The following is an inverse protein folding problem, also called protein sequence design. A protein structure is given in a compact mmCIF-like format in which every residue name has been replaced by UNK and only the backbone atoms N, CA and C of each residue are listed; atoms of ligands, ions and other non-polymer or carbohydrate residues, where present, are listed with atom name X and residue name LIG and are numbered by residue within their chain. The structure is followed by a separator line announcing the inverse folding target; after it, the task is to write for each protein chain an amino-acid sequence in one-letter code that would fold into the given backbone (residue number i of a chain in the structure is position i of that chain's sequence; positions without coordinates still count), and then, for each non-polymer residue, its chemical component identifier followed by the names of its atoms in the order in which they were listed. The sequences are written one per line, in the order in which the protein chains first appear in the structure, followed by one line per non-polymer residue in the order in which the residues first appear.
data_IF_379203111090
#
_entry.id   IF_379203111090
#
_cell.length_a   1.000
_cell.length_b   1.000
_cell.length_c   1.000
_cell.angle_alpha   90.00
_cell.angle_beta   90.00
_cell.angle_gamma   90.00
#
_symmetry.space_group_name_H-M   'P 1'
#
loop_
_entity.id
_entity.type
_entity.pdbx_description
1 polymer ?
#
# COMPACT_ATOMS: atom_id res chain seq x y z
N UNK A 1 -35.48 -52.54 19.79
CA UNK A 1 -34.31 -52.31 18.80
C UNK A 1 -34.34 -51.22 17.94
N UNK A 2 -33.93 -50.01 18.79
CA UNK A 2 -34.13 -48.88 18.12
C UNK A 2 -33.10 -47.97 18.52
N UNK A 3 -31.92 -47.96 17.14
CA UNK A 3 -30.83 -47.28 17.21
C UNK A 3 -30.88 -46.05 17.56
N UNK A 4 -30.21 -45.45 18.02
CA UNK A 4 -30.37 -44.20 18.46
C UNK A 4 -29.21 -43.53 17.59
N UNK A 5 -29.43 -43.30 16.30
CA UNK A 5 -27.46 -42.33 15.72
C UNK A 5 -27.69 -41.34 16.71
N UNK A 6 -26.51 -41.19 17.08
CA UNK A 6 -25.74 -40.20 17.97
C UNK A 6 -25.03 -39.41 16.79
N UNK A 7 -25.21 -38.55 15.96
CA UNK A 7 -24.72 -37.03 15.08
C UNK A 7 -24.24 -36.24 15.88
N UNK A 8 -22.71 -36.39 15.97
CA UNK A 8 -21.57 -35.73 16.22
C UNK A 8 -21.29 -34.88 15.48
N UNK A 9 -22.00 -33.89 16.09
CA UNK A 9 -21.39 -32.39 14.73
C UNK A 9 -19.64 -32.00 15.86
N UNK A 10 -19.15 -32.27 14.19
CA UNK A 10 -17.79 -31.69 15.09
C UNK A 10 -17.74 -30.15 14.88
N UNK A 11 -17.53 -29.16 15.75
CA UNK A 11 -17.28 -27.94 15.12
C UNK A 11 -15.81 -27.99 14.72
N UNK A 12 -15.70 -27.54 13.79
CA UNK A 12 -14.22 -26.97 13.14
C UNK A 12 -14.28 -25.46 13.76
N UNK A 13 -13.47 -25.03 14.60
CA UNK A 13 -12.88 -23.93 14.91
C UNK A 13 -11.92 -23.40 14.09
N UNK A 14 -13.13 -22.98 12.87
CA UNK A 14 -12.03 -21.86 12.13
C UNK A 14 -11.14 -20.93 12.88
N UNK A 15 -10.45 -20.53 12.93
CA UNK A 15 -9.31 -19.76 13.39
C UNK A 15 -9.64 -18.53 12.99
N UNK A 16 -10.60 -17.70 12.99
CA UNK A 16 -10.69 -16.64 12.39
C UNK A 16 -10.20 -15.84 13.54
N UNK A 17 -8.82 -14.73 12.68
CA UNK A 17 -8.18 -13.83 13.23
C UNK A 17 -9.06 -12.32 13.05
N UNK A 18 -9.05 -12.19 14.33
CA UNK A 18 -9.81 -10.61 13.98
C UNK A 18 -9.44 -9.68 13.38
N UNK A 19 -10.14 -8.67 12.14
CA UNK A 19 -9.91 -8.00 10.99
C UNK A 19 -10.19 -7.04 11.32
N UNK A 20 -9.51 -5.84 10.92
CA UNK A 20 -10.14 -4.13 11.05
C UNK A 20 -10.95 -3.91 10.16
N UNK A 21 -10.59 -4.43 9.09
CA UNK A 21 -11.48 -4.21 7.93
C UNK A 21 -11.73 -5.54 6.80
N UNK A 22 -12.81 -6.31 6.92
CA UNK A 22 -12.94 -7.46 6.40
C UNK A 22 -13.25 -7.28 4.92
N UNK A 23 -12.87 -8.25 3.87
CA UNK A 23 -13.79 -8.22 2.62
C UNK A 23 -15.13 -8.85 2.51
N UNK A 24 -15.50 -7.84 2.01
CA UNK A 24 -15.43 -6.62 1.03
C UNK A 24 -15.63 -5.42 1.90
N UNK A 25 -14.37 -4.62 1.57
CA UNK A 25 -14.23 -3.72 2.17
C UNK A 25 -15.27 -2.46 1.41
N UNK A 26 -15.21 -2.27 0.48
CA UNK A 26 -16.77 -1.63 -0.83
C UNK A 26 -16.41 -0.09 -0.15
N UNK A 27 -15.22 0.41 -0.23
CA UNK A 27 -14.75 2.02 0.18
C UNK A 27 -15.01 2.53 -1.60
N UNK A 28 -15.72 3.86 -0.59
CA UNK A 28 -16.20 4.80 -2.21
C UNK A 28 -14.50 5.72 -1.90
N UNK A 29 -14.09 6.28 -3.26
CA UNK A 29 -12.84 6.77 -2.95
C UNK A 29 -13.52 8.08 -3.09
N UNK A 30 -12.50 9.22 -2.52
CA UNK A 30 -12.83 10.57 -2.26
C UNK A 30 -12.77 11.21 -3.29
N UNK A 31 -11.79 10.62 -4.44
CA UNK A 31 -11.46 11.26 -5.78
C UNK A 31 -11.87 10.25 -6.73
N UNK A 32 -12.23 11.08 -8.12
CA UNK A 32 -12.82 10.65 -8.98
C UNK A 32 -13.98 9.65 -9.17
N UNK A 33 -14.51 8.60 -10.18
CA UNK A 33 -15.50 7.76 -10.26
C UNK A 33 -15.47 6.24 -9.99
N UNK A 34 -16.43 6.02 -9.73
CA UNK A 34 -16.14 4.18 -9.83
C UNK A 34 -17.24 3.66 -10.64
N UNK A 35 -17.36 2.70 -11.15
CA UNK A 35 -17.93 1.92 -12.34
C UNK A 35 -19.69 1.79 -11.42
N UNK A 36 -20.30 1.69 -12.22
CA UNK A 36 -22.00 2.27 -11.68
C UNK A 36 -22.26 0.39 -11.49
N UNK A 37 -22.01 -0.96 -12.05
CA UNK A 37 -22.02 -1.91 -12.35
C UNK A 37 -20.82 -2.67 -11.90
N UNK A 38 -20.14 -2.00 -10.67
CA UNK A 38 -19.42 -3.09 -10.00
C UNK A 38 -19.50 -3.63 -8.96
N UNK A 39 -18.91 -5.03 -8.91
CA UNK A 39 -19.25 -5.76 -8.08
C UNK A 39 -18.53 -6.58 -7.25
N UNK A 40 -18.03 -6.33 -6.26
CA UNK A 40 -17.07 -7.04 -4.97
C UNK A 40 -17.10 -8.38 -5.29
N UNK A 41 -17.96 -9.09 -5.59
CA UNK A 41 -18.36 -10.83 -5.96
C UNK A 41 -16.93 -11.40 -7.09
N UNK A 42 -17.36 -10.45 -8.09
CA UNK A 42 -16.27 -10.55 -9.35
C UNK A 42 -14.56 -10.25 -9.20
N UNK A 43 -14.56 -9.40 -8.16
CA UNK A 43 -13.13 -9.65 -7.52
C UNK A 43 -12.75 -10.46 -6.39
N UNK A 44 -14.10 -11.02 -5.69
CA UNK A 44 -13.34 -12.51 -5.03
C UNK A 44 -13.37 -13.62 -6.11
N UNK A 45 -14.26 -13.62 -6.68
CA UNK A 45 -13.87 -14.58 -7.93
C UNK A 45 -12.83 -14.93 -8.36
N UNK A 46 -11.64 -13.57 -8.82
CA UNK A 46 -11.18 -13.58 -9.63
C UNK A 46 -9.74 -14.03 -8.54
N UNK A 47 -10.41 -13.42 -7.21
CA UNK A 47 -9.02 -14.52 -6.14
C UNK A 47 -8.71 -15.63 -5.41
N UNK A 48 -10.17 -15.95 -5.88
CA UNK A 48 -9.89 -17.56 -5.38
C UNK A 48 -9.98 -18.00 -6.31
N UNK A 49 -9.64 -18.09 -7.55
CA UNK A 49 -9.33 -18.42 -9.13
C UNK A 49 -7.97 -18.48 -8.95
N UNK A 50 -7.08 -17.38 -8.20
CA UNK A 50 -5.61 -17.09 -8.82
C UNK A 50 -5.05 -17.81 -7.54
N UNK A 51 -5.91 -17.80 -6.32
CA UNK A 51 -5.45 -18.48 -5.07
C UNK A 51 -5.02 -20.05 -5.49
N UNK A 52 -5.81 -20.73 -6.43
CA UNK A 52 -5.98 -22.39 -6.70
C UNK A 52 -4.96 -22.14 -7.84
N UNK A 53 -4.70 -21.36 -8.48
CA UNK A 53 -3.65 -21.44 -9.18
C UNK A 53 -2.20 -21.35 -9.41
N UNK A 54 -1.81 -20.26 -8.90
CA UNK A 54 -0.71 -20.15 -8.24
C UNK A 54 -0.22 -19.70 -6.97
N UNK A 55 -0.58 -19.83 -6.06
CA UNK A 55 -0.49 -20.55 -4.77
C UNK A 55 0.40 -21.53 -4.66
N UNK A 56 1.23 -21.97 -4.76
CA UNK A 56 1.88 -23.26 -3.83
C UNK A 56 2.54 -23.17 -2.20
N UNK A 57 2.08 -24.19 -1.67
CA UNK A 57 2.76 -24.39 -0.06
C UNK A 57 4.52 -25.00 -0.28
N UNK A 58 5.16 -24.23 0.57
CA UNK A 58 6.55 -24.43 0.71
C UNK A 58 6.68 -25.33 2.37
N UNK A 59 7.35 -25.85 2.35
CA UNK A 59 7.38 -26.38 3.83
C UNK A 59 8.06 -25.22 4.93
N UNK A 60 7.25 -25.65 6.57
CA UNK A 60 6.94 -24.42 7.52
C UNK A 60 6.28 -23.57 7.24
N UNK A 61 5.11 -23.55 6.64
CA UNK A 61 4.46 -22.77 6.68
C UNK A 61 4.54 -21.37 5.54
N UNK A 62 5.36 -21.71 4.77
CA UNK A 62 5.70 -20.60 3.58
C UNK A 62 4.97 -20.72 2.19
N UNK A 63 4.84 -19.69 1.89
CA UNK A 63 4.19 -19.72 0.31
C UNK A 63 4.96 -19.05 -0.77
N UNK A 64 4.67 -19.77 -1.82
CA UNK A 64 5.23 -18.56 -2.89
C UNK A 64 4.17 -18.83 -4.03
N UNK A 65 4.53 -18.28 -5.47
CA UNK A 65 3.42 -17.61 -6.13
C UNK A 65 4.29 -18.14 -7.52
N UNK A 66 3.20 -19.22 -8.15
CA UNK A 66 3.91 -19.70 -9.24
C UNK A 66 3.96 -18.49 -10.75
N UNK A 67 5.11 -18.38 -10.98
CA UNK A 67 5.05 -17.94 -12.24
C UNK A 67 5.24 -18.41 -13.59
N UNK A 68 4.92 -17.55 -14.83
CA UNK A 68 4.49 -18.47 -16.02
C UNK A 68 5.40 -19.48 -15.85
N UNK A 69 7.23 -19.33 -15.98
CA UNK A 69 7.20 -21.01 -15.51
C UNK A 69 7.10 -21.53 -13.65
N UNK A 70 5.80 -22.52 -13.85
CA UNK A 70 5.77 -22.49 -12.93
C UNK A 70 6.64 -23.44 -11.71
N UNK A 71 7.80 -23.70 -12.37
CA UNK A 71 8.64 -23.79 -11.45
C UNK A 71 9.78 -22.88 -10.79
N UNK A 72 9.39 -21.51 -11.13
CA UNK A 72 9.74 -20.43 -11.13
C UNK A 72 9.12 -19.38 -10.00
N UNK A 73 9.28 -18.37 -9.04
CA UNK A 73 8.95 -17.86 -8.79
C UNK A 73 10.06 -16.23 -9.03
N UNK A 74 9.09 -15.52 -8.98
CA UNK A 74 9.64 -13.81 -8.92
C UNK A 74 9.19 -13.07 -7.67
N UNK A 75 9.59 -11.92 -7.25
CA UNK A 75 9.98 -11.32 -6.18
C UNK A 75 8.25 -10.14 -6.34
N UNK A 76 8.09 -9.99 -7.79
CA UNK A 76 7.37 -9.39 -8.05
C UNK A 76 6.14 -10.09 -7.79
N UNK A 77 5.76 -11.31 -8.24
CA UNK A 77 4.71 -12.07 -7.91
C UNK A 77 4.19 -12.35 -6.01
N UNK A 78 5.61 -12.19 -5.80
CA UNK A 78 5.49 -12.21 -4.04
C UNK A 78 4.63 -11.20 -3.44
N UNK A 79 5.47 -9.64 -3.95
CA UNK A 79 4.55 -8.43 -3.91
C UNK A 79 3.21 -8.59 -4.41
N UNK A 80 2.82 -8.85 -5.61
CA UNK A 80 1.50 -8.71 -5.80
C UNK A 80 0.92 -10.19 -4.56
N UNK A 81 1.07 -11.35 -4.63
CA UNK A 81 0.27 -12.22 -3.94
C UNK A 81 0.22 -11.32 -2.42
N UNK A 82 0.84 -11.35 -1.83
CA UNK A 82 0.89 -9.91 -0.22
C UNK A 82 -0.45 -8.93 -0.41
N UNK A 83 -0.43 -8.21 -1.43
CA UNK A 83 -1.25 -7.04 -1.15
C UNK A 83 -2.82 -7.56 -1.85
N UNK A 84 -2.57 -9.21 -2.56
CA UNK A 84 -4.29 -9.68 -2.96
C UNK A 84 -4.42 -10.35 -1.96
N UNK A 85 -3.87 -11.26 -0.57
CA UNK A 85 -3.93 -11.71 0.71
C UNK A 85 -3.98 -11.07 1.50
N UNK A 86 -3.63 -9.57 1.81
CA UNK A 86 -4.03 -8.53 2.63
C UNK A 86 -5.43 -7.90 2.49
N UNK A 87 -5.48 -7.93 1.20
CA UNK A 87 -7.11 -6.94 0.80
C UNK A 87 -8.26 -8.12 1.07
N UNK A 88 -7.58 -9.44 0.56
CA UNK A 88 -8.94 -10.23 1.12
C UNK A 88 -9.06 -10.92 2.26
N UNK A 89 -8.03 -10.13 3.27
CA UNK A 89 -8.20 -10.88 4.90
C UNK A 89 -7.67 -12.25 4.72
N UNK A 90 -6.73 -12.63 3.88
CA UNK A 90 -6.26 -14.24 3.99
C UNK A 90 -4.90 -14.33 5.20
N UNK A 91 -5.02 -13.93 6.31
CA UNK A 91 -3.56 -13.72 6.99
C UNK A 91 -2.62 -14.86 7.10
N UNK A 92 -3.20 -16.06 6.81
CA UNK A 92 -2.48 -17.12 6.86
C UNK A 92 -1.37 -17.08 5.52
N UNK A 93 -2.29 -16.58 4.05
CA UNK A 93 -1.35 -16.98 3.11
C UNK A 93 -0.23 -15.80 3.15
N UNK A 94 -0.66 -14.51 3.59
CA UNK A 94 -0.11 -13.25 3.83
C UNK A 94 1.68 -13.53 4.76
N UNK A 95 1.47 -14.06 6.19
CA UNK A 95 2.08 -14.52 6.66
C UNK A 95 3.47 -15.47 5.93
N UNK A 96 2.93 -16.62 5.08
CA UNK A 96 3.88 -17.17 5.06
C UNK A 96 4.10 -16.69 3.65
N UNK A 97 3.74 -15.96 2.52
CA UNK A 97 4.45 -14.87 1.68
C UNK A 97 5.31 -14.43 2.05
N UNK A 98 4.87 -13.79 3.18
CA UNK A 98 6.05 -12.54 4.07
C UNK A 98 7.16 -13.02 4.53
N UNK A 99 7.00 -14.56 4.88
CA UNK A 99 8.50 -15.67 5.44
C UNK A 99 8.95 -15.83 4.10
N UNK A 100 8.25 -16.27 3.18
CA UNK A 100 9.11 -16.97 1.91
C UNK A 100 9.85 -15.76 1.44
N UNK A 101 9.63 -14.46 1.38
CA UNK A 101 10.09 -12.90 1.27
C UNK A 101 11.46 -12.82 1.70
N UNK A 102 11.51 -13.03 3.06
CA UNK A 102 12.71 -12.63 4.25
C UNK A 102 13.59 -14.46 3.40
N UNK A 103 12.80 -15.27 3.68
CA UNK A 103 14.03 -16.71 3.68
C UNK A 103 14.86 -15.78 2.11
N UNK A 104 14.60 -15.14 1.12
CA UNK A 104 15.17 -14.88 -0.09
C UNK A 104 15.40 -13.54 -0.34
N UNK A 105 16.04 -13.36 1.21
CA UNK A 105 16.67 -11.36 0.74
C UNK A 105 18.24 -11.74 0.55
N UNK A 106 18.58 -10.26 -0.19
CA UNK A 106 20.12 -10.26 -0.46
C UNK A 106 20.63 -9.92 0.88
N UNK A 107 21.81 -9.17 0.81
CA UNK A 107 22.65 -8.46 2.15
C UNK A 107 21.96 -7.18 2.09
N UNK A 108 21.24 -6.71 1.18
CA UNK A 108 20.87 -5.12 1.30
C UNK A 108 19.59 -5.17 2.08
N UNK A 109 18.76 -6.22 2.37
CA UNK A 109 17.63 -6.80 2.79
C UNK A 109 16.61 -6.44 1.63
N UNK A 110 16.53 -6.89 0.65
CA UNK A 110 15.63 -6.93 -0.93
C UNK A 110 15.93 -8.36 -1.33
N UNK A 111 14.56 -8.54 -1.76
CA UNK A 111 14.36 -10.27 -1.71
C UNK A 111 15.19 -10.71 -3.09
N UNK A 112 15.89 -11.20 -3.56
CA UNK A 112 16.34 -11.58 -4.64
C UNK A 112 15.08 -12.27 -5.98
N UNK A 113 15.11 -11.33 -7.05
CA UNK A 113 13.99 -11.44 -7.97
C UNK A 113 13.52 -12.42 -8.15
N UNK A 114 14.65 -13.40 -8.45
CA UNK A 114 14.55 -15.20 -9.04
C UNK A 114 14.96 -15.99 -8.17
N UNK A 115 13.44 -16.92 -7.84
CA UNK A 115 14.01 -18.01 -7.04
C UNK A 115 13.00 -19.36 -7.78
N UNK A 116 14.07 -20.68 -8.01
CA UNK A 116 13.85 -22.08 -8.46
C UNK A 116 12.56 -22.71 -7.48
N UNK A 117 11.42 -22.01 -7.60
CA UNK A 117 10.43 -22.50 -6.48
C UNK A 117 10.36 -22.16 -5.05
N UNK A 118 10.08 -23.19 -4.37
CA UNK A 118 10.16 -22.96 -2.48
C UNK A 118 11.70 -23.09 -2.07
N UNK A 119 12.87 -22.97 -3.05
CA UNK A 119 14.56 -22.06 -2.69
C UNK A 119 15.22 -22.31 -4.01
N UNK A 120 16.50 -21.99 -3.37
CA UNK A 120 17.54 -21.51 -4.03
C UNK A 120 17.26 -20.07 -5.76
N UNK A 121 18.29 -19.56 -5.52
CA UNK A 121 18.62 -17.80 -6.20
C UNK A 121 18.56 -18.83 -7.75
N UNK A 122 17.99 -18.28 -8.30
CA UNK A 122 18.22 -18.19 -10.22
C UNK A 122 18.37 -16.80 -10.18
N UNK A 123 18.05 -15.37 -10.21
CA UNK A 123 18.06 -14.46 -10.21
C UNK A 123 18.23 -13.51 -9.20
N UNK A 124 19.76 -12.91 -9.02
CA UNK A 124 20.05 -12.09 -7.58
C UNK A 124 19.65 -10.84 -7.55
N UNK A 125 19.42 -10.07 -6.37
CA UNK A 125 19.17 -8.60 -6.48
C UNK A 125 17.79 -8.29 -6.48
N UNK A 126 17.45 -7.57 -5.93
CA UNK A 126 16.24 -6.95 -5.72
C UNK A 126 15.53 -6.25 -7.09
N UNK A 127 14.24 -6.38 -6.90
CA UNK A 127 13.45 -5.22 -8.38
C UNK A 127 12.73 -4.49 -7.52
N UNK A 128 12.44 -3.40 -7.67
CA UNK A 128 11.52 -2.41 -6.85
C UNK A 128 10.51 -2.14 -6.79
N UNK A 129 10.10 -2.74 -7.91
CA UNK A 129 8.59 -2.90 -7.88
C UNK A 129 7.98 -3.90 -6.66
N UNK A 130 8.60 -5.25 -6.45
CA UNK A 130 8.03 -6.16 -5.92
C UNK A 130 8.17 -5.11 -4.44
N UNK A 131 9.68 -4.82 -3.94
CA UNK A 131 9.77 -4.14 -3.03
C UNK A 131 8.10 -2.73 -2.40
N UNK A 132 8.15 -2.56 -3.19
CA UNK A 132 7.55 -1.34 -2.87
C UNK A 132 5.78 -2.25 -2.75
N UNK A 133 5.48 -2.82 -3.63
CA UNK A 133 4.38 -3.47 -3.50
C UNK A 133 4.39 -4.83 -1.66
N UNK A 134 5.35 -4.98 -1.07
CA UNK A 134 5.53 -6.01 0.07
C UNK A 134 5.43 -4.74 0.82
N UNK A 135 6.42 -3.88 0.80
CA UNK A 135 5.87 -2.51 1.46
C UNK A 135 5.09 -1.92 1.83
N UNK A 136 4.19 -1.97 1.06
CA UNK A 136 2.87 -1.45 0.60
C UNK A 136 1.42 -2.99 1.76
N UNK A 137 2.22 -3.21 1.45
CA UNK A 137 1.20 -4.74 2.15
C UNK A 137 1.33 -4.81 3.52
N UNK A 138 2.68 -4.82 4.29
CA UNK A 138 2.60 -4.60 5.59
C UNK A 138 2.00 -3.64 6.24
N UNK A 139 2.20 -2.47 5.68
CA UNK A 139 1.26 -1.28 6.11
C UNK A 139 0.07 -1.67 6.11
N UNK A 140 -0.84 -2.23 4.94
CA UNK A 140 -1.97 -3.27 4.55
C UNK A 140 -2.58 -4.19 6.12
N UNK A 141 -0.96 -5.03 6.38
CA UNK A 141 -1.49 -6.15 7.63
C UNK A 141 -1.28 -5.39 8.65
N UNK A 142 -0.72 -4.51 9.08
CA UNK A 142 -0.26 -3.77 10.28
C UNK A 142 -1.99 -3.50 10.33
N UNK A 143 -2.57 -2.55 9.66
CA UNK A 143 -4.14 -1.85 9.76
C UNK A 143 -4.93 -3.24 9.87
N UNK A 144 -4.71 -4.79 9.61
CA UNK A 144 -5.29 -5.48 8.90
C UNK A 144 -5.14 -6.39 10.51
N UNK A 145 -4.35 -6.59 11.03
CA UNK A 145 -4.13 -7.70 11.98
C UNK A 145 -3.26 -7.06 12.86
N UNK A 146 -2.89 -5.67 13.45
CA UNK A 146 -1.76 -5.26 14.24
C UNK A 146 -0.52 -5.60 14.28
N UNK A 147 0.56 -4.84 14.96
CA UNK A 147 1.68 -5.89 15.26
C UNK A 147 1.81 -6.80 16.32
N UNK A 148 1.29 -7.05 16.81
CA UNK A 148 0.81 -8.20 17.70
C UNK A 148 1.28 -9.54 18.01
N UNK A 149 1.28 -10.10 16.96
CA UNK A 149 1.19 -11.51 16.45
C UNK A 149 3.05 -11.92 16.61
N UNK A 150 3.05 -13.09 16.04
CA UNK A 150 4.61 -13.53 15.99
C UNK A 150 5.04 -12.41 14.81
N UNK A 151 4.52 -11.78 13.81
CA UNK A 151 5.14 -11.03 13.10
C UNK A 151 4.67 -9.84 13.05
N UNK A 152 6.00 -8.71 13.61
CA UNK A 152 5.51 -7.36 13.89
C UNK A 152 5.10 -6.55 12.59
N UNK A 153 4.35 -6.57 11.38
CA UNK A 153 4.51 -6.07 10.18
C UNK A 153 4.76 -4.70 10.09
N UNK A 154 4.42 -3.71 11.35
CA UNK A 154 4.89 -2.17 11.29
C UNK A 154 6.16 -1.88 11.38
N UNK A 155 7.21 -3.31 12.09
CA UNK A 155 8.67 -2.97 11.96
C UNK A 155 9.29 -3.52 11.14
N UNK A 156 8.53 -4.80 9.91
CA UNK A 156 8.92 -5.21 9.15
C UNK A 156 8.85 -3.96 7.67
N UNK A 157 7.47 -3.50 7.76
CA UNK A 157 7.36 -2.91 7.07
C UNK A 157 8.34 -1.59 7.22
N UNK A 158 8.68 -0.83 7.98
CA UNK A 158 9.90 0.26 8.52
C UNK A 158 11.04 -0.03 7.76
N UNK A 159 11.61 -1.24 8.22
CA UNK A 159 12.70 -1.98 7.94
C UNK A 159 13.01 -2.00 6.28
N UNK A 160 11.73 -2.66 5.66
CA UNK A 160 12.02 -2.61 4.28
C UNK A 160 12.16 -1.15 3.44
N UNK A 161 11.10 -0.31 3.92
CA UNK A 161 10.70 1.25 3.28
C UNK A 161 12.20 1.84 3.67
N UNK A 162 12.91 1.92 5.14
CA UNK A 162 14.41 2.13 4.85
C UNK A 162 15.51 1.28 3.95
N UNK A 163 15.21 -0.29 3.59
CA UNK A 163 16.35 -0.61 2.69
C UNK A 163 15.53 0.07 1.07
N UNK A 164 14.87 0.48 0.73
CA UNK A 164 14.02 0.34 -0.42
C UNK A 164 14.70 2.40 -0.37
N UNK A 165 14.60 2.92 0.49
CA UNK A 165 15.16 4.28 0.62
C UNK A 165 16.89 4.31 -0.02
N UNK A 166 17.69 3.40 0.80
CA UNK A 166 19.01 3.51 1.21
C UNK A 166 19.34 2.59 -0.47
N UNK A 167 19.02 1.99 -1.05
CA UNK A 167 19.61 1.16 -2.00
C UNK A 167 18.99 1.42 -3.51
N UNK A 168 17.38 1.55 -3.41
CA UNK A 168 16.42 1.35 -4.57
C UNK A 168 16.10 2.56 -4.88
N UNK A 169 16.72 3.88 -4.35
CA UNK A 169 16.11 5.12 -4.51
C UNK A 169 18.00 6.02 -4.89
N UNK A 170 18.05 6.45 -5.93
CA UNK A 170 19.06 7.41 -6.42
C UNK A 170 19.37 8.48 -5.52
N UNK A 171 20.63 8.63 -4.70
CA UNK A 171 20.72 9.47 -4.20
C UNK A 171 21.16 10.88 -4.63
N UNK A 172 20.25 11.82 -4.44
CA UNK A 172 20.41 13.26 -4.65
C UNK A 172 19.70 13.56 -5.61
N UNK A 173 19.21 12.70 -6.48
CA UNK A 173 18.28 12.80 -7.35
C UNK A 173 16.39 12.25 -7.34
N UNK A 174 16.59 11.33 -6.20
CA UNK A 174 15.06 11.10 -5.71
C UNK A 174 14.35 10.33 -7.37
N UNK A 175 15.51 9.71 -8.03
CA UNK A 175 15.09 8.56 -9.09
C UNK A 175 14.96 7.41 -8.56
N UNK A 176 13.72 6.81 -8.62
CA UNK A 176 13.54 5.39 -8.44
C UNK A 176 14.38 4.64 -9.54
N UNK A 177 15.35 3.63 -8.83
CA UNK A 177 16.20 2.42 -9.39
C UNK A 177 14.59 1.98 -9.88
N UNK A 178 15.28 0.60 -10.93
CA UNK A 178 14.57 -0.45 -10.88
C UNK A 178 14.84 -1.65 -10.16
N UNK A 179 15.92 -1.69 -9.22
CA UNK A 179 16.73 -2.80 -8.33
C UNK A 179 17.84 -2.06 -7.27
N UNK A 180 18.43 -2.57 -6.55
CA UNK A 180 19.53 -2.27 -5.59
C UNK A 180 20.71 -2.16 -6.50
N UNK A 181 20.75 -3.34 -7.24
CA UNK A 181 22.22 -2.86 -8.04
C UNK A 181 22.68 -1.95 -9.03
N UNK A 182 21.06 -1.26 -9.54
CA UNK A 182 21.77 -0.84 -11.09
C UNK A 182 20.35 0.08 -11.22
N UNK A 183 20.90 1.05 -12.39
CA UNK A 183 19.53 1.69 -12.80
C UNK A 183 19.70 3.08 -12.24
N UNK A 184 18.32 4.08 -11.99
CA UNK A 184 18.71 5.30 -11.52
C UNK A 184 18.48 6.38 -12.75
N UNK A 185 19.26 7.46 -12.68
CA UNK A 185 19.14 8.56 -14.22
C UNK A 185 19.48 8.11 -15.75
N UNK A 186 20.38 6.61 -15.23
CA UNK A 186 20.75 6.33 -16.53
C UNK A 186 19.51 4.93 -17.24
N UNK A 187 18.72 4.44 -16.29
CA UNK A 187 17.72 3.34 -16.71
C UNK A 187 17.08 3.82 -15.29
N UNK A 188 15.31 3.71 -15.61
CA UNK A 188 14.78 3.39 -14.91
C UNK A 188 13.26 2.98 -15.52
N UNK A 189 12.37 2.21 -14.82
CA UNK A 189 10.91 1.52 -15.42
C UNK A 189 9.59 2.34 -14.95
N UNK A 190 9.09 3.37 -15.55
CA UNK A 190 7.48 4.13 -15.33
C UNK A 190 6.82 2.91 -15.01
N UNK A 191 6.53 1.88 -14.88
CA UNK A 191 5.59 0.78 -14.23
C UNK A 191 5.86 0.68 -12.96
N UNK A 192 7.20 0.89 -11.93
CA UNK A 192 7.22 0.67 -11.15
C UNK A 192 7.25 1.96 -9.88
N UNK A 193 6.64 3.19 -11.31
CA UNK A 193 6.45 4.58 -10.02
C UNK A 193 4.75 4.57 -9.52
N UNK A 194 5.27 4.23 -7.77
CA UNK A 194 3.97 4.14 -7.33
C UNK A 194 3.79 5.23 -6.21
N UNK A 195 3.73 6.43 -7.20
CA UNK A 195 3.31 7.91 -5.72
C UNK A 195 2.53 8.02 -4.73
N UNK A 196 1.67 6.90 -4.96
CA UNK A 196 0.40 6.76 -3.46
C UNK A 196 1.32 6.24 -2.25
N UNK A 197 2.04 5.37 -3.15
CA UNK A 197 3.00 4.37 -1.69
C UNK A 197 4.05 5.15 -0.81
N UNK A 198 4.79 5.96 -2.25
CA UNK A 198 5.74 6.55 -1.79
C UNK A 198 5.12 8.00 -0.66
N UNK A 199 3.89 8.33 -0.37
CA UNK A 199 2.92 8.93 0.40
C UNK A 199 2.66 8.58 1.82
N UNK A 200 2.16 7.02 1.26
CA UNK A 200 1.53 6.55 2.34
C UNK A 200 3.43 6.48 3.26
N UNK A 201 4.44 5.85 2.59
CA UNK A 201 5.93 5.51 3.36
C UNK A 201 6.16 6.68 4.00
N UNK A 202 5.80 7.76 3.08
CA UNK A 202 6.08 9.17 4.27
C UNK A 202 5.60 9.89 5.67
N UNK A 203 4.24 8.96 5.18
CA UNK A 203 3.22 9.44 6.56
C UNK A 203 3.50 8.20 7.93
N UNK A 204 3.92 6.94 7.05
CA UNK A 204 4.19 6.01 7.77
C UNK A 204 5.74 5.71 8.91
N UNK A 205 6.29 6.78 8.22
CA UNK A 205 7.74 6.51 8.64
C UNK A 205 8.31 8.36 8.76
N UNK A 206 7.41 8.92 9.27
CA UNK A 206 7.50 10.15 9.40
C UNK A 206 8.65 11.17 8.65
N UNK A 207 8.78 10.76 7.15
CA UNK A 207 9.48 11.24 6.25
C UNK A 207 9.21 11.93 5.27
N UNK A 208 7.94 12.55 5.44
CA UNK A 208 6.99 12.98 4.07
C UNK A 208 7.91 13.73 3.17
N UNK A 209 8.81 14.32 3.65
CA UNK A 209 9.59 15.20 2.91
C UNK A 209 10.39 14.40 1.64
N UNK A 210 10.99 13.54 1.67
CA UNK A 210 11.76 13.00 1.24
C UNK A 210 10.66 12.18 0.19
N UNK A 211 9.68 11.02 0.88
CA UNK A 211 8.93 10.53 -0.19
C UNK A 211 8.30 11.13 -1.34
N UNK A 212 7.41 12.30 -0.67
CA UNK A 212 6.98 13.31 -1.27
C UNK A 212 8.06 14.16 -2.87
N UNK A 213 9.48 14.09 -2.85
CA UNK A 213 10.39 14.22 -3.36
C UNK A 213 10.35 12.89 -4.77
N UNK A 214 10.15 12.07 -4.06
CA UNK A 214 10.69 10.75 -4.98
C UNK A 214 8.90 10.71 -5.90
N UNK A 215 7.92 11.09 -5.24
CA UNK A 215 6.76 11.06 -6.01
C UNK A 215 6.70 12.11 -7.08
N UNK A 216 7.27 13.24 -6.77
CA UNK A 216 7.27 14.49 -7.35
C UNK A 216 8.63 14.07 -8.84
N UNK A 217 10.08 13.42 -8.31
CA UNK A 217 10.36 12.94 -9.60
C UNK A 217 9.29 11.99 -10.48
N UNK A 218 8.82 10.97 -9.98
CA UNK A 218 8.11 10.21 -10.80
C UNK A 218 7.55 10.64 -12.06
N UNK A 219 6.59 11.76 -11.55
CA UNK A 219 5.94 12.88 -12.17
C UNK A 219 6.21 13.26 -13.54
N UNK A 220 7.69 13.61 -12.69
CA UNK A 220 8.90 14.23 -13.74
C UNK A 220 8.85 13.35 -15.13
N UNK A 221 9.90 12.22 -14.75
CA UNK A 221 10.46 11.65 -15.76
C UNK A 221 8.89 11.29 -16.51
N UNK A 222 7.99 10.52 -16.04
CA UNK A 222 6.38 10.50 -16.58
C UNK A 222 6.54 11.47 -17.90
N UNK A 223 6.33 12.23 -17.48
CA UNK A 223 5.96 14.15 -18.25
C UNK A 223 7.07 13.99 -19.12
N UNK A 224 8.60 14.13 -18.89
CA UNK A 224 9.86 13.94 -19.81
C UNK A 224 9.84 13.19 -20.52
N UNK A 225 9.01 11.52 -20.36
CA UNK A 225 9.45 10.59 -21.37
C UNK A 225 8.18 10.55 -22.47
N UNK A 226 7.12 11.13 -21.76
CA UNK A 226 5.86 11.55 -22.64
C UNK A 226 6.57 12.56 -23.99
N UNK A 227 6.81 13.50 -23.34
CA UNK A 227 6.99 14.94 -24.29
C UNK A 227 8.39 14.69 -25.06
N UNK A 228 9.23 14.02 -24.40
CA UNK A 228 10.77 13.57 -25.16
C UNK A 228 10.27 12.70 -26.34
N UNK A 229 9.39 11.72 -26.86
CA UNK A 229 9.63 10.75 -27.29
C UNK A 229 7.62 10.81 -28.24
N UNK A 230 7.47 12.19 -27.77
CA UNK A 230 6.15 12.79 -28.99
C UNK A 230 5.13 11.67 -28.89
N UNK A 231 5.05 10.94 -27.24
CA UNK A 231 3.94 9.59 -26.75
C UNK A 231 2.53 10.45 -26.88
N UNK A 232 1.45 9.81 -27.25
CA UNK A 232 0.45 10.50 -27.16
C UNK A 232 -0.54 9.08 -25.87
N UNK A 233 -1.24 9.72 -25.85
CA UNK A 233 -2.71 9.08 -24.73
C UNK A 233 -1.49 8.14 -23.88
N UNK A 234 -0.35 8.80 -22.71
CA UNK A 234 -0.01 8.47 -21.79
C UNK A 234 0.89 7.20 -21.91
N UNK A 235 0.83 6.91 -22.73
CA UNK A 235 1.73 5.48 -23.31
C UNK A 235 3.69 6.05 -23.30
N UNK A 236 4.27 5.97 -22.11
CA UNK A 236 4.99 5.62 -21.44
C UNK A 236 5.96 4.63 -22.03
N UNK A 237 7.09 4.49 -22.26
CA UNK A 237 7.85 3.64 -22.69
C UNK A 237 8.05 2.65 -21.64
N UNK A 238 8.62 1.69 -21.61
CA UNK A 238 8.88 0.06 -20.77
C UNK A 238 10.31 0.49 -19.76
N UNK A 239 11.29 1.20 -20.86
CA UNK A 239 12.59 2.13 -19.95
C UNK A 239 12.50 2.89 -20.99
N UNK A 240 13.30 3.69 -19.43
CA UNK A 240 13.36 5.27 -19.88
C UNK A 240 14.72 5.87 -19.11
N UNK A 241 15.28 6.77 -18.99
CA UNK A 241 16.49 7.33 -18.26
C UNK A 241 15.35 8.28 -17.71
N UNK A 242 15.90 9.41 -16.88
CA UNK A 242 15.46 10.23 -15.67
C UNK A 242 14.98 11.51 -17.03
N UNK A 243 15.80 11.65 -17.79
CA UNK A 243 15.33 12.93 -19.16
C UNK A 243 14.09 12.23 -19.52
N UNK A 244 13.26 11.07 -19.48
CA UNK A 244 12.39 10.90 -20.64
C UNK A 244 12.67 10.10 -21.56
N UNK A 245 14.19 10.27 -22.30
CA UNK A 245 15.02 9.89 -23.38
C UNK A 245 15.06 8.25 -23.13
N UNK A 246 14.99 7.18 -24.64
CA UNK A 246 15.52 5.63 -24.38
C UNK A 246 16.44 5.83 -23.70
N UNK A 247 16.94 4.48 -22.85
CA UNK A 247 18.09 4.29 -22.29
C UNK A 247 19.08 3.48 -22.82
N UNK A 248 19.60 3.55 -23.69
CA UNK A 248 20.98 2.10 -24.04
C UNK A 248 20.90 1.35 -23.31
N UNK A 249 20.79 1.14 -21.90
CA UNK A 249 21.19 0.58 -20.97
C UNK A 249 20.13 -0.23 -21.48
N UNK A 250 18.54 -0.36 -21.91
CA UNK A 250 17.30 -1.02 -22.19
C UNK A 250 17.59 -1.93 -23.58
N UNK A 251 18.80 -2.13 -23.96
CA UNK A 251 19.12 -2.98 -25.28
C UNK A 251 18.61 -4.18 -24.91
N UNK A 252 18.63 -4.45 -23.88
CA UNK A 252 18.20 -6.04 -23.21
C UNK A 252 16.47 -6.57 -23.16
N UNK A 253 16.05 -5.76 -23.10
CA UNK A 253 14.12 -6.07 -23.18
C UNK A 253 13.90 -6.05 -24.38
N UNK A 254 12.81 -5.92 -23.78
CA UNK A 254 11.70 -6.11 -25.18
C UNK A 254 11.42 -4.84 -25.96
N UNK A 255 11.73 -4.60 -27.32
CA UNK A 255 11.66 -3.48 -28.26
C UNK A 255 13.10 -2.22 -28.17
N UNK A 256 13.46 -2.76 -27.31
CA UNK A 256 15.10 -1.95 -26.41
C UNK A 256 14.25 -0.97 -25.29
N UNK A 257 13.16 -1.62 -24.77
CA UNK A 257 12.41 -0.85 -23.84
C UNK A 257 11.33 0.36 -24.34
N UNK A 258 11.85 0.94 -25.68
CA UNK A 258 11.34 1.94 -26.30
C UNK A 258 9.52 1.70 -26.33
N UNK A 259 8.56 0.56 -25.98
CA UNK A 259 7.81 0.80 -26.41
C UNK A 259 7.14 0.35 -25.04
N UNK A 260 5.13 0.84 -25.71
CA UNK A 260 4.31 0.53 -23.57
C UNK A 260 3.90 -0.78 -24.40
N UNK A 261 4.90 -1.84 -23.16
CA UNK A 261 4.09 -3.33 -23.54
C UNK A 261 4.27 -3.39 -22.02
N UNK A 262 4.29 -4.89 -21.82
CA UNK A 262 4.13 -5.67 -20.22
C UNK A 262 4.68 -4.96 -19.28
N UNK A 263 5.76 -4.20 -19.35
CA UNK A 263 6.27 -3.55 -18.44
C UNK A 263 5.15 -2.45 -17.88
N UNK A 264 5.33 -1.27 -19.05
CA UNK A 264 4.25 -0.12 -19.24
C UNK A 264 2.68 0.08 -18.37
N UNK A 265 2.50 -1.67 -18.94
CA UNK A 265 1.10 -1.56 -18.79
C UNK A 265 0.66 -1.28 -17.73
N UNK A 266 1.22 -1.32 -16.26
CA UNK A 266 1.05 -1.57 -15.10
C UNK A 266 0.67 0.18 -14.87
N UNK A 267 1.14 1.29 -15.57
CA UNK A 267 1.33 2.53 -15.17
C UNK A 267 0.17 3.46 -14.67
N UNK A 268 -0.80 3.15 -16.26
CA UNK A 268 -2.13 3.39 -15.50
C UNK A 268 -2.85 3.45 -14.30
N UNK A 269 -2.61 2.02 -14.06
CA UNK A 269 -3.18 1.81 -12.54
C UNK A 269 -2.11 2.32 -11.60
N UNK A 270 -0.84 2.38 -11.69
CA UNK A 270 -0.31 2.59 -10.42
C UNK A 270 -0.60 4.29 -9.99
N UNK A 271 -1.24 5.14 -11.35
CA UNK A 271 -1.01 6.63 -11.08
C UNK A 271 -2.59 6.47 -11.03
N UNK A 272 -3.54 6.26 -10.89
CA UNK A 272 -4.87 5.68 -10.75
C UNK A 272 -4.88 6.06 -9.45
N UNK A 273 -4.27 5.07 -8.48
CA UNK A 273 -3.98 4.58 -7.00
C UNK A 273 -3.81 6.40 -6.83
N UNK A 274 -2.83 7.25 -6.86
CA UNK A 274 -2.62 8.22 -6.27
C UNK A 274 -3.48 9.73 -6.15
N UNK A 275 -4.39 9.33 -7.62
CA UNK A 275 -5.73 10.46 -7.91
C UNK A 275 -6.90 9.79 -6.99
N UNK A 276 -6.78 8.53 -7.00
CA UNK A 276 -8.13 8.10 -6.15
C UNK A 276 -7.95 8.64 -4.57
N UNK A 277 -6.84 8.55 -3.85
CA UNK A 277 -6.68 8.12 -2.26
C UNK A 277 -6.10 9.77 -2.07
N UNK A 278 -5.42 10.61 -2.89
CA UNK A 278 -4.71 11.52 -2.54
C UNK A 278 -5.23 13.09 -3.10
N UNK A 279 -5.95 12.78 -4.56
CA UNK A 279 -6.77 13.95 -5.26
C UNK A 279 -5.64 14.27 -6.06
N UNK A 280 -4.20 13.97 -6.62
CA UNK A 280 -2.80 14.36 -6.94
C UNK A 280 -3.38 15.19 -8.34
N UNK A 281 -3.03 16.27 -8.67
CA UNK A 281 -3.56 16.62 -9.84
C UNK A 281 -2.45 16.03 -11.24
N UNK A 282 -1.12 16.11 -11.24
CA UNK A 282 -0.70 14.99 -11.70
C UNK A 282 -0.91 13.98 -12.15
N UNK A 283 -1.27 13.21 -10.85
CA UNK A 283 -1.91 11.62 -11.57
C UNK A 283 -3.20 11.61 -12.22
N UNK A 284 -4.24 12.23 -11.90
CA UNK A 284 -5.30 12.69 -12.23
C UNK A 284 -4.86 13.80 -14.11
N UNK A 285 -4.09 13.93 -14.43
CA UNK A 285 -3.56 14.63 -16.13
C UNK A 285 -3.50 13.54 -16.40
N UNK A 286 -2.49 12.84 -15.81
CA UNK A 286 -1.75 11.38 -16.66
C UNK A 286 -2.88 10.39 -16.77
N UNK A 287 -3.91 9.72 -16.08
CA UNK A 287 -4.42 9.15 -15.64
C UNK A 287 -5.87 9.49 -16.74
N UNK A 288 -6.23 10.92 -17.07
CA UNK A 288 -6.94 10.91 -18.23
C UNK A 288 -6.47 11.01 -19.68
N UNK A 289 -5.27 11.35 -19.73
CA UNK A 289 -4.37 11.11 -21.32
C UNK A 289 -4.65 9.97 -21.40
N UNK A 290 -4.25 8.56 -20.37
CA UNK A 290 -4.80 7.07 -21.14
C UNK A 290 -6.45 6.56 -21.00
N UNK A 291 -7.05 7.04 -19.96
CA UNK A 291 -8.62 6.95 -20.50
C UNK A 291 -8.80 7.93 -21.78
N UNK A 292 -8.44 8.86 -22.01
CA UNK A 292 -9.25 9.44 -23.68
C UNK A 292 -8.65 8.44 -24.59
N UNK A 293 -6.96 8.26 -24.45
CA UNK A 293 -6.54 7.22 -25.37
C UNK A 293 -7.26 5.97 -25.88
N UNK A 294 -8.10 5.25 -25.28
CA UNK A 294 -8.80 4.46 -24.63
C UNK A 294 -10.30 4.45 -25.56
N UNK A 295 -10.89 5.67 -24.89
CA UNK A 295 -12.41 6.33 -25.12
C UNK A 295 -12.52 6.96 -26.80
N UNK A 296 -11.61 7.32 -26.84
CA UNK A 296 -11.60 8.57 -28.15
C UNK A 296 -10.36 7.94 -29.41
N UNK A 297 -9.21 7.24 -28.71
CA UNK A 297 -8.24 7.22 -29.83
C UNK A 297 -8.68 5.67 -30.32
N UNK A 298 -8.72 4.82 -29.54
CA UNK A 298 -9.10 3.84 -29.93
C UNK A 298 -10.82 3.54 -30.24
N UNK A 299 -11.68 4.11 -29.66
CA UNK A 299 -13.29 3.78 -29.92
C UNK A 299 -13.80 3.26 -29.01
N UNK A 300 -13.05 2.45 -28.00
CA UNK A 300 -13.59 2.06 -26.74
C UNK A 300 -12.76 0.91 -26.11
N UNK A 301 -12.54 0.04 -25.02
CA UNK A 301 -12.36 -0.22 -24.35
C UNK A 301 -11.80 -2.57 -25.31
N UNK A 302 -12.58 -2.28 -25.93
CA UNK A 302 -12.65 -3.62 -26.62
C UNK A 302 -11.53 -3.93 -27.91
N UNK A 303 -11.19 -2.77 -27.96
CA UNK A 303 -10.03 -2.14 -29.05
C UNK A 303 -8.68 -1.77 -28.20
N UNK A 304 -8.50 -2.17 -26.83
CA UNK A 304 -7.04 -1.84 -26.13
C UNK A 304 -6.53 -3.42 -26.99
N UNK A 305 -5.25 -3.74 -26.95
CA UNK A 305 -4.19 -5.00 -27.42
C UNK A 305 -3.10 -4.33 -26.73
N UNK A 306 -2.26 -5.59 -26.40
CA UNK A 306 -0.97 -5.98 -25.64
C UNK A 306 0.24 -5.21 -26.30
N UNK A 307 -0.03 -4.13 -27.03
CA UNK A 307 1.34 -3.61 -27.20
C UNK A 307 0.81 -2.03 -27.83
N UNK A 308 2.01 -0.78 -27.55
CA UNK A 308 1.87 0.32 -28.73
C UNK A 308 2.84 0.89 -28.58
N UNK A 309 3.47 1.32 -29.92
CA UNK A 309 4.55 2.12 -29.62
C UNK A 309 3.78 3.46 -28.99
N UNK A 310 4.68 4.34 -28.81
CA UNK A 310 4.49 5.37 -27.94
C UNK A 310 3.54 6.33 -28.61
N UNK A 311 3.64 6.54 -29.69
CA UNK A 311 3.12 7.12 -30.69
C UNK A 311 1.75 6.96 -30.90
N UNK A 312 1.41 5.85 -30.30
CA UNK A 312 -0.17 5.06 -30.45
C UNK A 312 -0.35 4.31 -31.52
N UNK A 313 0.60 3.77 -32.88
CA UNK A 313 0.65 2.60 -33.16
C UNK A 313 0.59 1.72 -32.78
N UNK A 314 -0.31 0.75 -33.20
CA UNK A 314 -0.94 -0.63 -32.35
C UNK A 314 0.62 -1.37 -33.15
N UNK A 315 1.21 -2.43 -32.44
CA UNK A 315 2.24 -2.80 -32.28
C UNK A 315 1.67 -4.57 -31.69
N UNK A 316 0.68 -4.88 -31.04
CA UNK A 316 0.60 -5.78 -30.05
C UNK A 316 -0.69 -6.34 -30.46
N UNK A 317 -1.37 -7.47 -30.30
CA UNK A 317 -2.30 -8.23 -31.31
C UNK A 317 -3.29 -9.20 -30.17
N UNK A 318 -3.08 -9.11 -28.78
CA UNK A 318 -3.93 -10.04 -28.32
C UNK A 318 -4.68 -8.49 -27.30
N UNK A 319 -5.66 -8.93 -26.49
CA UNK A 319 -7.00 -8.03 -25.99
C UNK A 319 -6.87 -8.91 -24.48
N UNK A 320 -6.11 -8.69 -23.43
CA UNK A 320 -5.93 -9.26 -22.48
C UNK A 320 -6.28 -8.31 -21.28
N UNK A 321 -6.15 -9.29 -19.83
CA UNK A 321 -6.56 -8.12 -18.73
C UNK A 321 -5.31 -7.18 -18.32
N UNK A 322 -4.24 -7.64 -18.32
CA UNK A 322 -3.14 -6.42 -18.07
C UNK A 322 -3.29 -5.81 -18.90
N UNK A 323 -3.30 -5.45 -19.73
CA UNK A 323 -3.64 -3.96 -20.38
C UNK A 323 -5.43 -3.40 -19.92
N UNK A 324 -6.13 -4.14 -19.97
CA UNK A 324 -7.52 -3.78 -20.30
C UNK A 324 -7.82 -3.42 -18.70
N UNK A 325 -7.15 -4.02 -17.66
CA UNK A 325 -8.14 -3.47 -16.13
C UNK A 325 -7.33 -2.55 -16.00
N UNK A 326 -5.53 -2.07 -16.78
CA UNK A 326 -4.73 -0.81 -15.91
C UNK A 326 -5.65 0.20 -16.86
N UNK A 327 -6.07 0.41 -18.22
CA UNK A 327 -7.06 1.35 -18.49
C UNK A 327 -8.07 1.99 -17.93
N UNK A 328 -8.77 0.45 -17.51
CA UNK A 328 -10.05 0.77 -16.90
C UNK A 328 -9.89 1.22 -15.22
N UNK A 329 -8.98 1.20 -14.63
CA UNK A 329 -8.26 1.87 -13.45
C UNK A 329 -7.81 3.54 -13.50
N UNK A 330 -7.34 3.68 -15.33
CA UNK A 330 -7.23 5.23 -15.55
C UNK A 330 -8.31 6.01 -15.67
N UNK A 331 -9.27 5.29 -16.07
CA UNK A 331 -10.61 5.67 -16.29
C UNK A 331 -11.18 6.29 -15.00
N UNK A 332 -11.04 5.39 -14.17
CA UNK A 332 -11.48 6.12 -12.49
C UNK A 332 -11.17 7.56 -12.23
N UNK A 333 -10.05 7.60 -12.57
CA UNK A 333 -9.78 9.42 -12.86
C UNK A 333 -10.04 9.85 -14.10
N UNK A 334 -11.02 9.50 -14.85
CA UNK A 334 -11.47 9.90 -16.00
C UNK A 334 -12.73 10.37 -15.71
N UNK A 335 -13.63 11.09 -16.62
CA UNK A 335 -14.45 11.88 -16.24
C UNK A 335 -15.84 11.45 -16.96
N UNK A 336 -15.70 10.57 -17.75
CA UNK A 336 -16.92 9.52 -18.44
C UNK A 336 -16.97 8.34 -18.02
N UNK A 337 -18.60 7.65 -17.11
CA UNK A 337 -19.45 6.99 -16.56
C UNK A 337 -19.39 5.68 -17.18
N UNK A 338 -19.85 6.18 -18.56
CA UNK A 338 -20.47 5.07 -19.80
C UNK A 338 -19.18 4.29 -20.07
N UNK A 339 -18.08 4.95 -20.26
CA UNK A 339 -16.60 4.74 -20.40
C UNK A 339 -16.17 3.58 -19.41
N UNK A 340 -16.25 4.10 -18.63
CA UNK A 340 -15.94 3.40 -17.37
C UNK A 340 -16.70 2.17 -16.90
N UNK A 341 -18.24 2.03 -17.45
CA UNK A 341 -18.86 0.55 -16.82
C UNK A 341 -18.46 -0.13 -18.20
N UNK A 342 -18.16 0.56 -19.21
CA UNK A 342 -17.84 -0.37 -20.05
C UNK A 342 -16.18 -1.31 -19.94
N UNK A 343 -15.46 -0.39 -19.38
CA UNK A 343 -14.14 -1.25 -19.29
C UNK A 343 -14.51 -2.07 -18.08
N UNK A 344 -14.99 -1.75 -17.05
CA UNK A 344 -15.17 -2.35 -16.20
C UNK A 344 -16.05 -4.16 -16.57
N UNK A 345 -16.90 -3.59 -17.46
CA UNK A 345 -17.62 -5.17 -17.89
C UNK A 345 -16.42 -5.65 -18.64
N UNK A 346 -16.12 -4.67 -19.90
CA UNK A 346 -14.55 -6.15 -20.79
C UNK A 346 -13.76 -6.77 -19.12
N UNK A 347 -13.07 -5.88 -18.70
CA UNK A 347 -12.01 -6.58 -17.54
C UNK A 347 -12.74 -8.04 -17.22
N UNK A 348 -13.85 -7.60 -16.93
CA UNK A 348 -14.79 -8.83 -16.40
C UNK A 348 -15.43 -9.74 -17.08
N UNK A 349 -15.50 -9.44 -18.61
CA UNK A 349 -15.47 -10.81 -18.93
C UNK A 349 -13.71 -11.33 -19.41
N UNK A 350 -12.33 -11.01 -19.41
CA UNK A 350 -11.82 -11.59 -19.78
C UNK A 350 -11.36 -12.47 -18.95
N UNK A 351 -11.24 -14.48 -19.67
CA UNK A 351 -10.69 -15.23 -18.62
C UNK A 351 -9.71 -15.88 -19.12
N UNK A 352 -8.51 -15.53 -18.89
CA UNK A 352 -7.28 -15.77 -18.84
C UNK A 352 -6.86 -16.78 -17.39
N UNK A 353 -7.72 -17.77 -16.77
CA UNK A 353 -7.27 -17.73 -15.18
C UNK A 353 -5.53 -18.54 -15.36
N UNK A 354 -5.09 -19.26 -16.23
CA UNK A 354 -3.67 -19.72 -16.35
C UNK A 354 -2.75 -18.64 -16.54
N UNK A 355 -3.16 -17.53 -17.10
CA UNK A 355 -1.99 -16.64 -17.71
C UNK A 355 -2.08 -15.77 -15.95
N UNK A 356 0.09 -15.82 -15.67
CA UNK A 356 0.20 -15.84 -14.29
C UNK A 356 0.01 -14.14 -14.18
N UNK A 357 0.48 -13.69 -15.36
CA UNK A 357 0.72 -11.99 -15.25
C UNK A 357 -1.05 -11.44 -15.57
N UNK A 358 -1.37 -11.78 -16.56
CA UNK A 358 -2.45 -11.44 -16.85
C UNK A 358 -3.93 -11.58 -15.57
N UNK A 359 -3.76 -13.22 -14.74
CA UNK A 359 -5.17 -13.31 -13.99
C UNK A 359 -4.79 -12.61 -12.49
N UNK A 360 -3.34 -12.42 -12.55
CA UNK A 360 -2.59 -11.76 -11.30
C UNK A 360 -3.31 -10.39 -11.08
N UNK A 361 -2.97 -9.93 -12.48
CA UNK A 361 -3.10 -8.25 -12.70
C UNK A 361 -4.75 -8.04 -12.71
N UNK A 362 -5.67 -8.68 -13.22
CA UNK A 362 -6.58 -8.42 -13.39
C UNK A 362 -7.51 -8.75 -12.06
N UNK A 363 -6.71 -9.29 -10.96
CA UNK A 363 -7.03 -9.38 -9.57
C UNK A 363 -7.15 -8.10 -9.02
N UNK A 364 -5.85 -7.98 -8.82
CA UNK A 364 -5.35 -6.16 -8.33
C UNK A 364 -6.40 -5.27 -8.90
N UNK A 365 -6.62 -5.03 -10.21
CA UNK A 365 -7.12 -4.10 -10.53
C UNK A 365 -8.31 -4.21 -10.37
N UNK A 366 -9.46 -5.75 -10.47
CA UNK A 366 -10.72 -5.70 -9.70
C UNK A 366 -11.28 -5.50 -8.51
N UNK A 367 -10.15 -5.63 -7.32
CA UNK A 367 -9.94 -4.74 -6.07
C UNK A 367 -10.30 -3.59 -6.23
N UNK A 368 -9.07 -2.75 -7.07
CA UNK A 368 -9.63 -1.10 -7.03
C UNK A 368 -10.54 -1.09 -7.79
N UNK A 369 -11.24 -1.70 -8.62
CA UNK A 369 -12.36 -0.96 -9.66
C UNK A 369 -13.68 -0.84 -8.65
N UNK A 370 -13.51 -2.28 -7.61
CA UNK A 370 -14.69 -2.13 -6.64
C UNK A 370 -14.88 -2.11 -5.57
N UNK A 371 -13.29 -1.06 -5.15
CA UNK A 371 -13.45 -0.12 -3.93
C UNK A 371 -12.81 -1.24 -2.80
N UNK A 372 -12.03 -1.99 -2.98
CA UNK A 372 -11.09 -3.25 -2.14
C UNK A 372 -10.12 -2.79 -2.02
N UNK A 373 -9.01 -2.01 -3.40
CA UNK A 373 -7.91 -1.75 -2.56
C UNK A 373 -8.09 -0.58 -1.83
N UNK A 374 -7.97 -0.48 -0.85
CA UNK A 374 -8.00 1.16 0.57
C UNK A 374 -7.07 1.45 0.41
N UNK A 375 -6.98 2.66 0.57
CA UNK A 375 -5.73 3.59 1.92
C UNK A 375 -6.16 2.91 3.28
N UNK A 376 -5.18 1.95 3.64
CA UNK A 376 -5.29 1.91 5.08
C UNK A 376 -5.54 3.21 5.75
N UNK A 377 -6.43 3.44 7.16
CA UNK A 377 -6.06 4.69 7.72
C UNK A 377 -4.64 4.58 8.25
N UNK A 378 -4.12 5.72 7.82
CA UNK A 378 -2.67 6.04 8.66
C UNK A 378 -2.94 6.16 10.04
N UNK A 379 -3.00 5.49 11.18
CA UNK A 379 -3.41 5.92 12.23
C UNK A 379 -2.91 7.41 12.70
N UNK A 380 -4.02 8.49 12.48
CA UNK A 380 -4.10 9.65 13.25
C UNK A 380 -3.86 9.41 14.55
N UNK A 381 -2.74 9.75 14.94
CA UNK A 381 -1.75 9.47 16.29
C UNK A 381 -3.05 8.31 17.33
N UNK A 382 -2.68 6.63 16.45
CA UNK A 382 -2.86 5.83 17.64
C UNK A 382 -2.43 6.37 19.04
N UNK A 383 -3.56 6.65 19.80
CA UNK A 383 -3.07 6.88 21.47
C UNK A 383 -2.11 5.97 21.74
N UNK A 384 -1.76 5.04 21.39
CA UNK A 384 -0.69 3.63 22.05
C UNK A 384 0.62 4.11 22.39
N UNK A 385 1.18 4.96 21.22
CA UNK A 385 3.01 5.39 21.16
C UNK A 385 3.20 6.13 21.90
N UNK A 386 2.53 7.26 22.79
CA UNK A 386 2.46 8.31 23.06
C UNK A 386 1.77 8.36 25.18
N UNK A 387 1.01 6.79 25.46
CA UNK A 387 0.70 6.92 26.60
C UNK A 387 1.89 6.75 27.30
N UNK A 388 2.61 7.16 27.99
CA UNK A 388 2.74 6.97 29.60
C UNK A 388 2.35 5.92 30.34
N UNK A 389 2.52 4.58 30.61
CA UNK A 389 1.36 4.12 30.57
C UNK A 389 0.20 3.90 31.63
N UNK A 390 -1.02 3.99 30.57
CA UNK A 390 -2.31 4.83 31.34
C UNK A 390 -2.62 4.34 32.90
N UNK A 391 -1.98 3.37 33.40
CA UNK A 391 -1.86 2.49 34.39
C UNK A 391 -1.07 2.94 35.38
N UNK A 392 -0.37 3.56 35.12
CA UNK A 392 1.17 4.17 36.21
C UNK A 392 0.23 6.15 36.89
N UNK A 393 -0.10 6.95 35.94
CA UNK A 393 -0.66 8.16 36.19
C UNK A 393 -2.03 8.07 36.91
N UNK A 394 -2.27 8.57 37.76
CA UNK A 394 -3.85 8.60 38.60
C UNK A 394 -4.36 10.07 39.27
N UNK A 395 -5.34 10.09 39.39
CA UNK A 395 -5.67 11.57 39.99
C UNK A 395 -6.80 11.23 40.93
N UNK A 396 -5.89 11.82 42.23
CA UNK A 396 -7.52 11.39 43.51
C UNK A 396 -7.35 12.35 44.45
N UNK A 397 -8.50 12.71 44.72
CA UNK A 397 -9.89 12.50 44.16
C UNK A 397 -10.63 13.48 43.36
N UNK A 398 -11.44 12.26 42.30
CA UNK A 398 -12.07 13.27 41.28
C UNK A 398 -13.33 12.64 41.25
N UNK A 399 -13.88 12.99 41.17
CA UNK A 399 -14.39 14.62 41.48
C UNK A 399 -13.54 15.38 42.98
N UNK A 400 -12.88 16.77 42.92
CA UNK A 400 -12.53 17.56 44.02
C UNK A 400 -12.50 18.74 44.58
N UNK A 401 -12.76 18.84 45.57
CA UNK A 401 -13.32 20.09 45.89
C UNK A 401 -12.46 21.03 46.54
N UNK A 402 -11.36 21.20 46.02
CA UNK A 402 -10.37 21.73 46.30
C UNK A 402 -8.94 21.41 46.10
N UNK A 403 -8.54 20.62 46.28
CA UNK A 403 -7.47 19.58 46.06
C UNK A 403 -7.39 18.17 45.68
N UNK A 404 -6.63 17.81 44.93
CA UNK A 404 -5.82 16.55 44.19
C UNK A 404 -5.10 16.53 44.03
N UNK A 405 -4.22 14.60 44.17
CA UNK A 405 -3.22 14.44 44.34
C UNK A 405 -2.82 13.30 42.61
N UNK A 406 -1.82 13.65 42.32
CA UNK A 406 -0.81 13.25 41.03
C UNK A 406 -0.15 12.42 41.39
N UNK A 407 -0.29 11.30 40.85
CA UNK A 407 0.31 10.19 40.98
C UNK A 407 1.20 10.38 39.33
N UNK A 408 2.21 10.43 39.39
CA UNK A 408 2.98 10.09 38.38
C UNK A 408 4.89 9.90 38.50
N UNK A 409 5.27 9.84 37.29
CA UNK A 409 6.54 9.58 37.43
C UNK A 409 7.74 10.56 38.19
N UNK A 410 8.82 10.23 38.92
CA UNK A 410 9.75 11.65 39.45
C UNK A 410 9.76 12.29 38.26
N UNK A 411 10.69 13.30 38.37
CA UNK A 411 11.14 14.57 36.69
C UNK A 411 9.88 14.98 36.28
N UNK A 412 8.85 14.45 36.02
CA UNK A 412 7.82 15.23 35.22
C UNK A 412 7.27 16.36 35.92
N UNK A 413 6.70 17.34 34.27
CA UNK A 413 6.27 18.05 34.88
C UNK A 413 4.73 18.47 34.78
N UNK A 414 4.15 18.50 35.61
CA UNK A 414 3.15 19.07 36.10
C UNK A 414 2.11 20.30 35.57
N UNK A 415 1.69 20.23 34.42
CA UNK A 415 1.04 21.90 33.76
C UNK A 415 -0.38 21.66 33.83
N UNK A 416 -1.25 22.14 35.05
CA UNK A 416 -2.81 22.73 35.35
C UNK A 416 -2.91 24.04 33.81
N UNK A 417 -4.28 23.02 33.19
CA UNK A 417 -5.17 23.83 32.29
C UNK A 417 -6.26 24.34 32.62
N UNK A 418 -6.95 25.45 32.13
CA UNK A 418 -8.07 25.77 33.06
C UNK A 418 -9.40 25.47 31.65
N UNK A 419 -10.65 25.48 32.17
CA UNK A 419 -11.56 25.00 31.07
C UNK A 419 -11.53 25.99 29.88
N UNK A 420 -11.09 27.71 29.98
CA UNK A 420 -10.41 28.18 28.97
C UNK A 420 -9.21 28.12 27.97
N UNK A 421 -8.40 26.55 28.36
CA UNK A 421 -7.34 26.75 27.86
C UNK A 421 -5.94 27.32 28.25
N UNK A 422 -5.73 27.91 29.31
CA UNK A 422 -5.16 28.65 30.11
C UNK A 422 -4.73 27.62 30.77
N UNK A 423 -2.99 28.05 30.85
CA UNK A 423 -1.95 27.21 32.13
C UNK A 423 -1.89 27.96 33.14
N UNK A 424 -2.37 27.52 34.16
CA UNK A 424 -2.83 28.06 35.62
C UNK A 424 -1.33 27.96 36.89
N UNK A 425 -1.29 26.58 36.38
CA UNK A 425 0.02 26.13 37.07
C UNK A 425 0.64 25.23 36.41
N UNK A 426 1.71 25.17 36.26
CA UNK A 426 3.27 24.37 36.31
C UNK A 426 4.40 23.92 36.87
N UNK A 427 4.87 22.94 37.71
CA UNK A 427 5.29 22.75 38.40
C UNK A 427 6.28 21.26 37.79
N UNK A 428 7.55 21.32 38.36
CA UNK A 428 8.55 19.76 37.88
C UNK A 428 8.29 19.00 39.36
N UNK A 429 8.10 17.47 39.45
CA UNK A 429 7.80 16.31 40.29
C UNK A 429 9.31 16.73 40.98
N UNK A 430 9.43 16.11 42.35
CA UNK A 430 10.57 15.76 42.95
C UNK A 430 10.04 14.64 43.49
N UNK A 431 9.18 13.76 43.39
CA UNK A 431 8.76 12.76 44.17
C UNK A 431 7.13 11.89 43.50
N UNK A 432 7.13 10.80 43.46
CA UNK A 432 5.48 10.40 42.17
C UNK A 432 4.55 10.53 42.99
N UNK A 433 4.17 11.45 44.23
CA UNK A 433 3.04 12.18 44.85
C UNK A 433 3.50 13.19 44.87
N UNK A 434 2.35 14.42 43.96
CA UNK A 434 2.40 15.95 43.94
C UNK A 434 0.65 16.39 44.54
N UNK A 435 0.18 16.79 45.45
CA UNK A 435 -0.63 17.48 45.87
C UNK A 435 -0.91 18.65 44.53
N UNK A 436 -1.98 18.77 44.33
CA UNK A 436 -2.54 20.20 44.21
C UNK A 436 -3.40 20.73 44.34
N UNK A 437 -3.63 22.28 44.41
CA UNK A 437 -4.53 22.73 45.34
C UNK A 437 -5.25 23.59 44.41
N UNK A 438 -6.54 23.74 43.76
CA UNK A 438 -7.18 24.86 43.38
C UNK A 438 -8.39 25.45 43.81
N UNK A 439 -8.00 25.62 45.33
CA UNK A 439 -9.60 26.53 46.31
C UNK A 439 -9.82 27.91 45.18
N UNK A 440 -8.61 28.66 44.70
CA UNK A 440 -9.07 30.05 44.35
C UNK A 440 -9.93 29.76 42.93
N UNK A 441 -10.03 29.16 42.47
CA UNK A 441 -10.21 28.40 40.97
C UNK A 441 -11.88 28.24 40.44
N UNK A 442 -12.52 28.38 39.74
CA UNK A 442 -14.19 28.33 39.67
C UNK A 442 -14.02 26.82 39.64
N UNK A 443 -15.55 26.22 39.58
CA UNK A 443 -15.68 25.16 39.79
C UNK A 443 -15.68 25.08 38.36
N UNK A 444 -15.40 23.55 37.58
CA UNK A 444 -15.38 23.25 36.30
C UNK A 444 -14.56 22.28 35.80
N UNK A 445 -14.25 21.84 34.84
CA UNK A 445 -13.38 20.81 34.07
C UNK A 445 -11.96 21.57 33.54
N UNK A 446 -11.00 20.64 34.66
CA UNK A 446 -9.32 21.25 34.21
C UNK A 446 -8.94 19.72 33.46
N UNK A 447 -7.65 20.00 32.76
CA UNK A 447 -6.56 19.36 32.42
C UNK A 447 -5.41 19.22 32.92
N UNK A 448 -4.83 18.58 33.50
CA UNK A 448 -3.57 17.96 33.69
C UNK A 448 -2.92 17.42 33.06
N UNK A 449 -2.04 18.11 32.56
CA UNK A 449 -0.81 17.38 31.52
C UNK A 449 0.07 17.72 32.31
N UNK A 450 0.80 16.07 32.05
CA UNK A 450 1.57 15.55 33.20
C UNK A 450 3.15 15.04 31.31
N UNK A 451 3.98 15.54 31.47
CA UNK A 451 5.06 15.60 30.51
C UNK A 451 6.36 14.79 31.39
N UNK A 452 7.33 14.12 31.17
CA UNK A 452 8.18 13.22 31.45
C UNK A 452 9.38 13.02 30.52
N UNK A 453 10.13 13.56 29.96
CA UNK A 453 11.32 13.57 29.21
C UNK A 453 10.86 14.06 27.71
N UNK A 454 10.14 12.90 27.01
CA UNK A 454 9.73 12.98 25.46
C UNK A 454 8.17 12.81 24.82
N UNK A 455 7.59 12.16 26.35
CA UNK A 455 6.32 11.80 26.60
C UNK A 455 5.20 11.92 27.34
N UNK A 456 4.07 12.67 27.04
CA UNK A 456 3.13 13.22 27.81
C UNK A 456 1.55 12.74 28.07
N UNK A 457 1.45 12.29 28.99
CA UNK A 457 -0.30 12.02 29.00
C UNK A 457 -1.26 13.19 29.98
N UNK A 458 -2.19 13.58 29.26
CA UNK A 458 -3.39 14.46 29.54
C UNK A 458 -4.64 13.59 30.64
N UNK A 459 -4.95 14.28 31.67
CA UNK A 459 -5.69 13.75 32.61
C UNK A 459 -7.07 14.59 33.05
N UNK A 460 -8.13 14.24 33.35
CA UNK A 460 -9.42 15.44 33.64
C UNK A 460 -9.56 15.44 35.45
N UNK A 461 -9.80 16.54 35.73
CA UNK A 461 -9.88 16.57 36.75
C UNK A 461 -11.07 17.53 36.84
N UNK A 462 -12.64 17.09 38.01
CA UNK A 462 -13.56 17.68 37.77
C UNK A 462 -13.57 18.75 38.91
N UNK A 463 -13.29 20.13 39.25
CA UNK A 463 -13.69 20.49 40.31
C UNK A 463 -15.12 20.94 40.80
N UNK A 464 -15.25 20.92 41.97
CA UNK A 464 -16.86 20.85 42.16
C UNK A 464 -17.37 22.43 42.97
#
# INVERSE_FOLDING_TARGET
MKNLLFVSIAFLCLKSFAQTQPFPANKVYTNGIMATNKNSLDAKANYDTWKINFVENCSNGRYRIKFDDSSKTVSEGIGYGMLLAVYSGDKTLFDGLWLYYKDNVNSNGVMNWKINGCSGIDGANGATDAELDAAFALIVADYQWASAGTINYKNDAKTLIAAIKAHEVEANTFVLKPGDQFGGSTITNPSYFSPAYYRVFGTFTNDATFWNAVATKSYTIINSNLTQNNAVGGLVSDWCMASGAYSSAAGGYNNGGKTYTYDAARTPWRIAVDYLWFGNADAKTYAKKSSDFVRVTLGGSSNIKDGYNQNGTLIGQWHNATFVGAFACAAMAGENQAHLDASYTDLKNLNEPNSYFNHTLKTLYSLLLTGNFYLPPTATLSNNDFELEKSTVTLYPNPSADKFTVFAPEQSVISVISPQGKIISEQKTTAETTELNLANYSSGLYLIKITNENKSITKKVILK
#
